data_IF_826193614899
#
_entry.id   IF_826193614899
#
_cell.length_a   1.000
_cell.length_b   1.000
_cell.length_c   1.000
_cell.angle_alpha   90.00
_cell.angle_beta   90.00
_cell.angle_gamma   90.00
#
_symmetry.space_group_name_H-M   'P 1'
#
loop_
_entity.id
_entity.type
_entity.pdbx_description
1 polymer ?
#
# COMPACT_ATOMS: atom_id res chain seq x y z
N UNK A 1 4.23 -8.84 5.62
CA UNK A 1 4.07 -9.84 6.83
C UNK A 1 4.70 -11.09 6.69
N UNK A 2 5.35 -11.23 4.54
CA UNK A 2 5.75 -12.12 4.44
C UNK A 2 7.74 -12.30 5.21
N UNK A 3 7.85 -11.15 5.16
CA UNK A 3 9.07 -11.05 6.15
C UNK A 3 9.17 -11.31 7.59
N UNK A 4 8.18 -11.07 8.28
CA UNK A 4 8.08 -11.77 9.69
C UNK A 4 7.59 -13.65 9.84
N UNK A 5 6.95 -13.84 8.87
CA UNK A 5 6.76 -15.56 8.95
C UNK A 5 8.57 -16.24 7.98
N UNK A 6 9.15 -15.52 7.61
CA UNK A 6 9.96 -15.86 6.99
C UNK A 6 11.71 -15.94 7.87
N UNK A 7 11.30 -15.01 8.45
CA UNK A 7 12.07 -15.02 10.14
C UNK A 7 11.97 -14.67 11.23
N UNK A 8 10.74 -14.51 11.53
CA UNK A 8 10.47 -15.46 13.15
C UNK A 8 10.18 -16.56 13.42
N UNK A 9 11.00 -16.60 14.48
CA UNK A 9 11.36 -18.16 15.19
C UNK A 9 9.28 -17.65 16.28
N UNK A 10 9.62 -16.33 16.75
CA UNK A 10 8.08 -16.43 17.62
C UNK A 10 7.51 -14.80 17.13
N UNK A 11 5.80 -15.00 17.19
CA UNK A 11 5.16 -13.84 16.89
C UNK A 11 4.36 -13.65 17.73
N UNK A 12 4.15 -12.49 18.40
CA UNK A 12 2.97 -12.06 19.59
C UNK A 12 2.24 -10.70 18.35
N UNK A 13 1.10 -11.16 18.41
CA UNK A 13 0.07 -9.88 17.78
C UNK A 13 -0.66 -8.96 19.21
N UNK A 14 -0.67 -8.14 18.74
CA UNK A 14 -1.18 -6.56 19.78
C UNK A 14 -2.35 -6.01 19.04
N UNK A 15 -3.62 -5.86 19.34
CA UNK A 15 -4.72 -5.61 18.84
C UNK A 15 -5.38 -4.73 19.52
N UNK A 16 -5.82 -3.18 19.63
CA UNK A 16 -6.85 -2.45 20.62
C UNK A 16 -5.72 -2.34 22.11
N UNK A 17 -4.61 -2.13 21.82
CA UNK A 17 -3.30 -2.03 23.04
C UNK A 17 -3.10 -3.29 23.66
N UNK A 18 -4.34 -4.43 23.38
CA UNK A 18 -4.27 -6.02 24.17
C UNK A 18 -3.57 -6.91 23.63
N UNK A 19 -2.71 -7.63 24.57
CA UNK A 19 -2.15 -9.06 23.76
C UNK A 19 -3.00 -9.88 23.26
N UNK A 20 -3.26 -10.19 22.10
CA UNK A 20 -4.37 -11.04 21.63
C UNK A 20 -3.29 -12.77 21.54
N UNK A 21 -2.18 -12.52 21.44
CA UNK A 21 -1.40 -14.16 21.82
C UNK A 21 -0.26 -13.72 21.33
N UNK A 22 0.63 -15.15 21.50
CA UNK A 22 2.03 -15.74 20.81
C UNK A 22 2.00 -17.01 20.55
N UNK A 23 2.83 -17.12 19.32
CA UNK A 23 2.33 -18.00 18.48
C UNK A 23 4.01 -18.37 18.24
N UNK A 24 4.41 -19.62 18.07
CA UNK A 24 5.64 -19.99 16.95
C UNK A 24 5.45 -19.59 15.68
N UNK A 25 6.91 -18.96 15.12
CA UNK A 25 6.57 -18.35 13.70
C UNK A 25 5.97 -18.83 12.50
N UNK A 26 6.45 -20.38 12.89
CA UNK A 26 5.97 -21.25 11.77
C UNK A 26 4.63 -21.95 11.65
N UNK A 27 4.01 -21.20 13.02
CA UNK A 27 2.29 -21.98 13.28
C UNK A 27 1.40 -20.80 12.71
N UNK A 28 1.62 -19.53 12.33
CA UNK A 28 0.68 -18.98 11.62
C UNK A 28 1.14 -18.24 10.23
N UNK A 29 -0.03 -18.88 9.40
CA UNK A 29 0.09 -17.84 7.98
C UNK A 29 0.00 -16.97 7.72
N UNK A 30 0.37 -15.77 6.65
CA UNK A 30 -0.46 -14.73 6.69
C UNK A 30 -1.22 -14.01 6.83
N UNK A 31 -2.29 -15.13 6.15
CA UNK A 31 -3.58 -14.46 6.50
C UNK A 31 -4.39 -14.94 7.74
N UNK A 32 -3.53 -15.52 8.51
CA UNK A 32 -3.74 -15.87 10.25
C UNK A 32 -3.58 -15.03 11.04
N UNK A 33 -2.10 -14.06 10.77
CA UNK A 33 -1.73 -12.86 11.05
C UNK A 33 -2.53 -11.78 10.87
N UNK A 34 -2.78 -11.40 9.81
CA UNK A 34 -3.70 -10.20 9.60
C UNK A 34 -4.75 -10.53 10.22
N UNK A 35 -5.74 -11.94 10.19
CA UNK A 35 -7.11 -11.69 11.21
C UNK A 35 -6.68 -11.34 12.63
N UNK A 36 -5.74 -11.86 13.15
CA UNK A 36 -5.56 -11.60 14.53
C UNK A 36 -5.21 -9.75 14.73
N UNK A 37 -4.56 -9.91 14.10
CA UNK A 37 -4.19 -7.91 13.98
C UNK A 37 -5.30 -7.00 13.60
N UNK A 38 -6.46 -7.23 13.23
CA UNK A 38 -7.06 -6.60 12.79
C UNK A 38 -8.73 -7.03 13.30
N UNK A 39 -8.93 -7.60 13.68
CA UNK A 39 -9.88 -8.84 14.71
C UNK A 39 -11.25 -8.95 13.89
N UNK A 40 -11.31 -9.50 12.49
CA UNK A 40 -12.31 -9.20 11.39
C UNK A 40 -11.92 -10.32 10.10
N UNK A 41 -13.21 -11.05 9.85
CA UNK A 41 -12.86 -11.30 8.43
C UNK A 41 -12.45 -10.39 7.35
N UNK A 42 -11.33 -11.18 6.90
CA UNK A 42 -10.57 -10.51 5.75
C UNK A 42 -11.22 -9.98 4.72
N UNK A 43 -12.45 -10.55 4.49
CA UNK A 43 -13.02 -9.94 3.06
C UNK A 43 -13.20 -8.32 3.04
N UNK A 44 -13.45 -7.93 4.70
CA UNK A 44 -13.64 -6.58 5.07
C UNK A 44 -12.17 -6.08 4.15
N UNK A 45 -11.27 -6.23 4.29
CA UNK A 45 -9.87 -6.01 4.54
C UNK A 45 -9.37 -5.73 3.15
N UNK A 46 -10.07 -6.16 1.54
CA UNK A 46 -9.97 -6.08 0.62
C UNK A 46 -11.18 -5.49 -0.27
N UNK A 47 -11.62 -4.76 0.22
CA UNK A 47 -13.34 -4.55 -0.71
C UNK A 47 -12.52 -4.46 -2.41
N UNK A 48 -13.96 -4.95 -3.38
CA UNK A 48 -13.87 -5.28 -4.56
C UNK A 48 -13.64 -3.90 -5.03
N UNK A 49 -12.35 -3.73 -5.66
CA UNK A 49 -11.69 -2.70 -6.48
C UNK A 49 -12.93 -2.15 -7.43
N UNK A 50 -13.31 -0.78 -7.74
CA UNK A 50 -13.60 -0.49 -8.83
C UNK A 50 -12.68 -0.18 -9.96
N UNK A 51 -13.63 -0.65 -11.27
CA UNK A 51 -12.93 -0.80 -12.63
C UNK A 51 -13.36 1.26 -12.55
N UNK A 52 -11.85 1.36 -12.99
CA UNK A 52 -11.70 3.20 -13.47
C UNK A 52 -12.84 3.14 -14.78
N UNK A 53 -13.62 4.35 -15.26
CA UNK A 53 -13.64 4.52 -16.88
C UNK A 53 -12.52 5.12 -17.53
N UNK A 54 -12.85 5.66 -18.91
CA UNK A 54 -11.94 5.80 -19.84
C UNK A 54 -11.93 7.26 -19.91
N UNK A 55 -12.87 8.25 -19.09
CA UNK A 55 -13.53 9.28 -19.29
C UNK A 55 -12.27 10.24 -18.20
N UNK A 56 -11.08 11.37 -18.77
CA UNK A 56 -9.62 11.67 -18.53
C UNK A 56 -10.30 13.04 -17.64
N UNK A 57 -9.61 12.71 -16.15
CA UNK A 57 -9.99 13.82 -15.27
C UNK A 57 -9.05 15.09 -15.04
N UNK A 58 -7.89 14.23 -15.07
CA UNK A 58 -6.64 15.20 -15.17
C UNK A 58 -5.58 14.82 -15.68
N UNK A 59 -5.02 15.98 -17.11
CA UNK A 59 -3.98 15.29 -17.99
C UNK A 59 -2.62 15.94 -17.69
N UNK A 60 -1.45 15.95 -17.09
CA UNK A 60 -0.43 16.31 -16.94
C UNK A 60 0.26 15.67 -18.15
N UNK A 61 0.92 16.75 -18.71
CA UNK A 61 2.21 16.95 -20.21
C UNK A 61 3.32 17.67 -19.53
N UNK A 62 4.32 16.88 -19.72
CA UNK A 62 5.78 17.33 -19.80
C UNK A 62 6.59 18.36 -18.41
N UNK A 63 5.73 17.46 -17.37
CA UNK A 63 6.20 18.39 -16.36
C UNK A 63 7.31 18.07 -15.86
N UNK A 64 7.92 18.97 -15.36
CA UNK A 64 9.68 19.24 -15.06
C UNK A 64 9.36 19.63 -13.44
N UNK A 65 10.24 19.26 -12.38
CA UNK A 65 10.47 19.58 -11.27
C UNK A 65 12.27 19.67 -11.13
N UNK A 66 13.03 20.70 -10.96
CA UNK A 66 14.17 21.02 -11.14
C UNK A 66 14.56 20.10 -9.74
N UNK A 67 15.35 19.24 -10.61
CA UNK A 67 16.34 18.39 -9.23
C UNK A 67 15.67 16.76 -9.26
N UNK A 68 14.67 17.03 -9.33
CA UNK A 68 13.80 15.99 -8.84
C UNK A 68 13.04 14.97 -9.88
N UNK A 69 11.89 15.93 -11.15
CA UNK A 69 11.51 14.86 -12.01
C UNK A 69 11.70 15.88 -13.46
N UNK A 70 11.83 14.73 -14.82
CA UNK A 70 11.60 15.50 -15.93
C UNK A 70 11.14 15.15 -16.35
N UNK A 71 10.49 15.85 -17.34
CA UNK A 71 9.72 15.42 -18.75
C UNK A 71 8.09 14.44 -18.17
N UNK A 72 7.89 14.27 -17.49
CA UNK A 72 6.44 13.82 -17.08
C UNK A 72 5.36 13.67 -17.24
N UNK A 73 4.56 12.90 -17.91
CA UNK A 73 3.27 12.78 -18.18
C UNK A 73 2.31 11.70 -18.09
N UNK A 74 1.21 11.92 -17.63
CA UNK A 74 0.29 10.88 -17.52
C UNK A 74 -0.71 11.33 -17.25
N UNK A 75 -2.43 10.43 -17.26
CA UNK A 75 -3.35 11.09 -17.18
C UNK A 75 -4.39 10.40 -16.33
N UNK A 76 -4.98 11.02 -15.43
CA UNK A 76 -5.57 10.35 -14.25
C UNK A 76 -7.23 9.97 -15.02
N UNK A 77 -7.77 9.00 -15.13
CA UNK A 77 -9.43 8.44 -15.12
C UNK A 77 -10.40 8.87 -14.14
N UNK A 78 -11.31 8.76 -14.17
CA UNK A 78 -12.50 8.56 -13.66
C UNK A 78 -12.95 7.75 -12.35
N UNK A 79 -12.56 7.26 -11.35
CA UNK A 79 -12.50 6.43 -10.39
C UNK A 79 -11.28 5.56 -10.45
N UNK A 80 -10.08 6.14 -10.59
CA UNK A 80 -8.92 5.92 -11.32
C UNK A 80 -8.41 6.08 -9.63
N UNK A 81 -7.75 5.55 -8.71
CA UNK A 81 -6.45 5.60 -8.01
C UNK A 81 -5.03 5.67 -8.55
N UNK A 82 -4.67 6.61 -8.89
CA UNK A 82 -2.80 6.88 -9.47
C UNK A 82 -1.94 7.17 -8.46
N UNK A 83 -1.21 6.38 -8.40
CA UNK A 83 -0.22 6.57 -7.33
C UNK A 83 1.30 6.18 -8.10
N UNK A 84 2.25 6.66 -7.89
CA UNK A 84 3.87 6.67 -7.99
C UNK A 84 4.45 6.10 -7.22
N UNK A 85 5.35 5.12 -7.87
CA UNK A 85 6.17 4.44 -6.24
C UNK A 85 7.44 4.41 -7.05
N UNK A 86 8.59 4.04 -5.97
CA UNK A 86 9.68 4.50 -6.26
C UNK A 86 11.03 4.67 -5.18
N UNK A 87 12.14 4.39 -5.54
CA UNK A 87 13.31 4.92 -4.04
C UNK A 87 12.85 6.54 -3.60
N UNK A 88 13.41 6.05 -2.39
CA UNK A 88 13.62 7.52 -1.71
C UNK A 88 14.25 8.48 -2.38
N UNK A 89 13.98 10.10 -2.75
CA UNK A 89 14.20 10.42 -3.68
C UNK A 89 13.97 10.51 -4.80
N UNK A 90 13.24 9.51 -5.66
CA UNK A 90 12.48 9.71 -7.15
C UNK A 90 12.08 10.75 -7.15
N UNK A 91 11.94 11.65 -7.10
CA UNK A 91 10.75 12.80 -6.89
C UNK A 91 9.26 12.86 -7.13
N UNK A 92 9.06 11.65 -6.50
CA UNK A 92 8.04 11.38 -5.85
C UNK A 92 6.77 12.46 -5.42
N UNK A 93 7.51 12.69 -4.02
CA UNK A 93 6.63 13.83 -3.59
C UNK A 93 6.44 15.44 -4.10
N UNK A 94 8.05 15.44 -4.68
CA UNK A 94 8.35 16.72 -5.09
C UNK A 94 7.66 16.83 -7.17
N UNK A 95 6.64 15.53 -7.29
CA UNK A 95 6.15 16.05 -8.52
C UNK A 95 4.41 16.43 -7.88
N UNK A 96 4.43 15.85 -7.22
CA UNK A 96 2.90 16.90 -6.52
C UNK A 96 2.65 17.85 -6.01
N UNK A 97 3.92 18.24 -5.18
CA UNK A 97 3.98 19.66 -4.60
C UNK A 97 4.56 20.68 -5.32
N UNK A 98 5.51 20.48 -6.26
CA UNK A 98 6.38 21.49 -6.99
C UNK A 98 5.30 22.44 -8.15
#
# INVERSE_FOLDING_TARGET
>A
LDEVRQLADKVTVLRDGRMVGTYPGTALTQMDMARLMVGRELAALYPQKSTPSSEPMLSVKNATVPGYAEDVSFTLHKGEILGFAGMIGAGRTELFEG
#
